data_IF_763221623162
#
_entry.id   IF_763221623162
#
_cell.length_a   1.000
_cell.length_b   1.000
_cell.length_c   1.000
_cell.angle_alpha   90.00
_cell.angle_beta   90.00
_cell.angle_gamma   90.00
#
_symmetry.space_group_name_H-M   'P 1'
#
loop_
_entity.id
_entity.type
_entity.pdbx_description
1 polymer ?
#
# COMPACT_ATOMS: atom_id res chain seq x y z
N UNK A 1 -4.73 48.74 -6.75
CA UNK A 1 -4.44 47.02 -6.83
C UNK A 1 -3.80 46.89 -5.07
N UNK A 2 -5.15 46.66 -4.64
CA UNK A 2 -4.64 45.69 -3.10
C UNK A 2 -4.29 44.69 -3.70
N UNK A 3 -2.54 44.78 -2.93
CA UNK A 3 -1.95 43.68 -2.32
C UNK A 3 -2.80 43.05 -1.25
N UNK A 4 -3.18 41.57 -1.77
CA UNK A 4 -3.67 40.74 -1.25
C UNK A 4 -2.82 40.19 -0.57
N UNK A 5 -2.39 39.73 0.66
CA UNK A 5 -1.72 39.25 1.84
C UNK A 5 -1.81 37.99 0.89
N UNK A 6 -0.43 37.23 0.77
CA UNK A 6 -0.82 35.95 0.23
C UNK A 6 -1.33 35.03 1.69
N UNK A 7 -2.29 34.49 1.32
CA UNK A 7 -2.82 33.22 2.54
C UNK A 7 -1.93 32.29 2.98
N UNK A 8 -1.65 33.29 4.47
CA UNK A 8 -1.06 32.56 5.27
C UNK A 8 -1.64 30.77 5.54
N UNK A 9 -0.43 30.06 4.95
CA UNK A 9 -0.77 28.21 5.63
C UNK A 9 -0.41 27.96 6.63
N UNK A 10 -1.39 27.48 7.24
CA UNK A 10 -1.52 27.07 8.81
C UNK A 10 -0.31 25.93 9.29
N UNK A 11 -0.13 24.96 8.41
CA UNK A 11 0.90 24.00 7.87
C UNK A 11 2.12 24.48 8.05
N UNK A 12 2.35 26.27 7.70
CA UNK A 12 4.19 26.73 7.71
C UNK A 12 4.39 26.51 8.96
N UNK A 13 3.85 27.38 9.92
CA UNK A 13 4.35 27.00 11.31
C UNK A 13 4.73 26.16 12.00
N UNK A 14 4.01 24.86 11.39
CA UNK A 14 3.95 23.65 12.11
C UNK A 14 5.49 22.74 11.44
N UNK A 15 6.21 23.32 10.46
CA UNK A 15 6.94 22.34 9.65
C UNK A 15 8.24 23.02 9.73
N UNK A 16 9.08 23.89 11.00
CA UNK A 16 10.11 24.35 10.99
C UNK A 16 10.96 23.07 11.12
N UNK A 17 12.33 23.43 11.37
CA UNK A 17 13.48 22.15 11.27
C UNK A 17 13.10 22.04 12.89
N UNK A 18 13.26 20.50 12.85
CA UNK A 18 13.17 19.93 14.12
C UNK A 18 11.55 20.33 14.82
N UNK A 19 10.43 20.36 14.16
CA UNK A 19 9.18 20.50 14.67
C UNK A 19 8.66 19.83 15.63
N UNK A 20 9.29 18.04 15.38
CA UNK A 20 8.60 16.74 16.00
C UNK A 20 9.44 16.12 16.73
N UNK A 21 9.02 15.83 17.87
CA UNK A 21 9.66 15.01 18.67
C UNK A 21 9.93 13.89 18.06
N UNK A 22 10.07 12.51 18.86
CA UNK A 22 10.24 11.12 18.18
C UNK A 22 9.09 10.64 18.15
N UNK A 23 7.70 10.74 18.69
CA UNK A 23 6.67 9.96 18.25
C UNK A 23 6.12 10.11 16.69
N UNK A 24 6.08 9.33 15.95
CA UNK A 24 5.51 9.38 14.41
C UNK A 24 4.43 9.63 14.45
N UNK A 25 3.10 9.47 15.18
CA UNK A 25 2.13 9.51 15.19
C UNK A 25 1.33 11.05 14.76
N UNK A 26 1.68 11.75 15.56
CA UNK A 26 1.64 13.80 15.78
C UNK A 26 2.43 13.68 13.90
N UNK A 27 3.45 13.75 14.07
CA UNK A 27 3.94 14.07 12.58
C UNK A 27 3.26 13.40 11.48
N UNK A 28 2.93 12.07 11.36
CA UNK A 28 1.65 11.41 10.79
C UNK A 28 0.50 12.32 9.90
N UNK A 29 -0.18 12.47 11.44
CA UNK A 29 -1.06 13.21 11.23
C UNK A 29 -1.27 14.65 10.79
N UNK A 30 -0.18 15.37 11.16
CA UNK A 30 -0.17 16.69 10.60
C UNK A 30 0.49 16.81 9.03
N UNK A 31 1.39 15.88 8.18
CA UNK A 31 1.62 15.78 6.86
C UNK A 31 0.33 15.52 6.75
N UNK A 32 -0.73 14.47 7.42
CA UNK A 32 -2.34 15.00 6.51
C UNK A 32 -2.97 15.94 6.27
N UNK A 33 -2.64 16.59 7.66
CA UNK A 33 -3.40 17.58 7.28
C UNK A 33 -3.08 18.88 6.28
N UNK A 34 -2.02 18.80 6.65
CA UNK A 34 -1.33 19.65 5.69
C UNK A 34 -1.25 19.55 4.10
N UNK A 35 -1.49 18.76 3.94
CA UNK A 35 -1.92 17.74 2.53
C UNK A 35 -3.31 18.13 2.20
N UNK A 36 -4.09 17.61 3.13
CA UNK A 36 -5.73 18.42 2.63
C UNK A 36 -5.92 19.64 2.92
N UNK A 37 -5.18 20.48 3.37
CA UNK A 37 -5.32 21.90 3.35
C UNK A 37 -4.92 22.31 1.75
N UNK A 38 -4.19 21.83 1.60
CA UNK A 38 -3.52 22.22 0.14
C UNK A 38 -4.29 21.90 -1.10
N UNK A 39 -5.10 20.47 -0.68
CA UNK A 39 -5.85 19.99 -1.51
C UNK A 39 -7.23 20.73 -2.11
N UNK A 40 -7.87 21.10 -0.69
CA UNK A 40 -8.37 22.41 -0.65
C UNK A 40 -8.67 23.51 -1.43
N UNK A 41 -6.97 23.99 -1.40
CA UNK A 41 -6.84 25.07 -1.75
C UNK A 41 -6.99 25.01 -3.58
N UNK A 42 -6.27 24.21 -4.18
CA UNK A 42 -6.48 23.26 -5.09
C UNK A 42 -7.82 23.45 -6.00
N UNK A 43 -8.63 23.39 -5.44
CA UNK A 43 -10.03 23.70 -6.29
C UNK A 43 -10.46 25.13 -6.51
N UNK A 44 -9.52 26.23 -6.08
CA UNK A 44 -9.82 27.52 -6.03
C UNK A 44 -8.75 28.20 -6.24
N UNK A 45 -7.30 27.85 -6.28
CA UNK A 45 -6.12 28.69 -6.63
C UNK A 45 -5.44 27.59 -7.03
N UNK A 46 -4.96 27.31 -8.58
CA UNK A 46 -4.35 26.01 -8.53
C UNK A 46 -2.78 26.55 -7.89
N UNK A 47 -2.70 27.83 -8.87
CA UNK A 47 -1.32 28.56 -8.26
C UNK A 47 -0.83 28.31 -7.21
N UNK A 48 -1.84 29.36 -6.18
CA UNK A 48 -1.62 29.28 -4.80
C UNK A 48 -1.03 27.98 -4.02
N UNK A 49 -1.81 26.73 -4.82
CA UNK A 49 -1.97 25.50 -3.96
C UNK A 49 -0.14 24.85 -4.28
N UNK A 50 0.27 25.08 -5.32
CA UNK A 50 1.21 24.40 -6.19
C UNK A 50 2.27 24.99 -5.56
N UNK A 51 2.41 26.49 -4.76
CA UNK A 51 3.17 26.96 -4.20
C UNK A 51 3.44 26.58 -2.68
N UNK A 52 2.18 25.90 -2.27
CA UNK A 52 1.78 25.58 -0.65
C UNK A 52 2.55 24.19 -0.93
N UNK A 53 2.20 23.51 -2.12
CA UNK A 53 2.63 22.28 -2.04
C UNK A 53 4.20 22.11 -2.17
N UNK A 54 4.84 22.90 -2.93
CA UNK A 54 6.72 22.74 -2.75
C UNK A 54 6.70 23.40 -1.19
N UNK A 55 6.17 24.29 -0.93
CA UNK A 55 6.82 24.84 0.13
C UNK A 55 6.38 23.82 1.38
N UNK A 56 5.42 22.50 1.74
CA UNK A 56 5.59 21.86 2.41
C UNK A 56 6.45 20.41 2.03
N UNK A 57 6.75 20.43 0.84
CA UNK A 57 7.80 19.06 0.38
C UNK A 57 9.27 19.68 0.56
N UNK A 58 9.15 20.65 0.77
CA UNK A 58 11.06 21.59 1.35
C UNK A 58 10.70 21.55 2.39
N UNK A 59 10.06 21.43 3.47
CA UNK A 59 9.95 21.30 4.75
C UNK A 59 9.79 20.27 5.18
N UNK A 60 9.36 19.25 4.71
CA UNK A 60 9.15 17.83 5.20
C UNK A 60 10.19 17.11 5.81
N UNK A 61 11.46 16.85 5.09
CA UNK A 61 12.75 16.33 5.61
C UNK A 61 12.82 16.96 7.12
N UNK A 62 13.65 18.48 6.96
CA UNK A 62 14.32 19.46 8.04
C UNK A 62 13.10 18.92 9.19
N UNK A 63 11.81 19.05 9.23
CA UNK A 63 10.87 18.75 9.92
C UNK A 63 10.76 17.30 10.73
N UNK A 64 10.85 16.56 10.31
CA UNK A 64 10.99 15.21 10.69
C UNK A 64 12.40 14.40 10.83
N UNK A 65 13.37 15.28 11.06
CA UNK A 65 14.67 14.51 11.20
C UNK A 65 14.67 13.84 12.25
N UNK A 66 14.09 13.64 13.17
CA UNK A 66 13.80 13.26 14.70
C UNK A 66 12.78 12.56 15.02
N UNK A 67 12.26 12.33 14.16
CA UNK A 67 10.96 10.86 14.30
C UNK A 67 11.24 10.19 13.83
N UNK A 68 10.97 9.15 14.82
CA UNK A 68 11.40 7.92 14.77
C UNK A 68 9.95 6.98 13.22
N UNK A 69 11.34 6.40 13.02
CA UNK A 69 10.60 6.07 11.31
C UNK A 69 10.65 4.90 11.03
N UNK A 70 10.66 3.85 12.63
CA UNK A 70 11.03 2.82 12.44
C UNK A 70 9.79 1.67 11.93
N UNK A 71 8.60 2.30 12.23
CA UNK A 71 7.65 1.58 11.72
C UNK A 71 7.53 1.46 10.15
N UNK A 72 7.35 2.24 9.40
CA UNK A 72 7.19 2.43 8.20
C UNK A 72 6.09 3.70 7.86
N UNK A 73 5.76 3.68 8.97
CA UNK A 73 4.29 4.29 8.70
C UNK A 73 4.50 5.96 8.72
N UNK A 74 5.51 6.47 8.32
CA UNK A 74 6.41 7.73 8.18
C UNK A 74 6.53 7.73 6.96
N UNK A 75 7.53 7.32 6.58
CA UNK A 75 7.68 7.13 5.36
C UNK A 75 6.14 6.62 4.28
N UNK A 76 5.40 6.29 4.76
CA UNK A 76 4.21 5.43 4.10
C UNK A 76 3.00 7.05 3.85
N UNK A 77 3.32 7.81 4.80
CA UNK A 77 2.37 9.46 5.05
C UNK A 77 3.02 9.93 4.10
N UNK A 78 4.48 10.20 3.94
CA UNK A 78 5.65 11.40 3.45
C UNK A 78 5.00 10.75 1.50
N UNK A 79 5.40 9.38 1.65
CA UNK A 79 5.15 9.09 -0.04
C UNK A 79 4.00 9.29 -0.31
N UNK A 80 2.82 8.95 0.32
CA UNK A 80 1.11 9.52 -0.52
C UNK A 80 0.80 10.66 -0.32
N UNK A 81 1.65 11.98 0.33
CA UNK A 81 1.62 12.89 0.24
C UNK A 81 2.45 13.50 -1.01
N UNK A 82 3.65 13.00 -0.99
CA UNK A 82 4.10 13.04 -2.34
C UNK A 82 3.34 12.91 -3.74
N UNK A 83 2.93 11.59 -3.58
CA UNK A 83 1.84 10.72 -4.63
C UNK A 83 0.34 12.30 -4.73
N UNK A 84 -0.25 12.65 -3.63
CA UNK A 84 -1.25 13.58 -3.79
C UNK A 84 -0.73 15.19 -4.13
N UNK A 85 0.23 15.77 -4.14
CA UNK A 85 0.94 17.08 -4.04
C UNK A 85 1.61 17.04 -5.47
N UNK A 86 2.46 15.91 -6.13
CA UNK A 86 2.94 16.30 -7.53
C UNK A 86 2.25 16.57 -8.36
N UNK A 87 0.71 15.89 -8.60
CA UNK A 87 -0.03 16.55 -9.74
C UNK A 87 -0.82 18.01 -9.08
N UNK A 88 -0.76 18.20 -8.52
CA UNK A 88 -1.14 19.84 -8.14
C UNK A 88 0.15 20.88 -8.21
N UNK A 89 1.08 20.40 -8.60
CA UNK A 89 2.24 21.15 -8.84
C UNK A 89 2.39 20.96 -10.34
N UNK A 90 2.63 19.99 -11.23
CA UNK A 90 2.47 19.66 -12.16
C UNK A 90 1.26 19.95 -12.98
N UNK A 91 0.29 19.76 -12.87
CA UNK A 91 -1.27 20.39 -13.24
C UNK A 91 -1.27 22.07 -13.31
N UNK A 92 -0.46 22.75 -12.20
CA UNK A 92 -0.77 24.33 -12.07
C UNK A 92 -0.20 24.99 -13.48
N UNK A 93 -1.12 26.37 -13.67
CA UNK A 93 -0.64 27.34 -14.76
C UNK A 93 0.42 28.23 -14.50
N UNK A 94 1.42 27.70 -14.20
CA UNK A 94 2.60 28.62 -13.85
C UNK A 94 3.35 29.16 -14.74
N UNK A 95 3.90 30.01 -14.98
CA UNK A 95 4.82 30.70 -16.26
C UNK A 95 6.20 29.76 -16.06
N UNK A 96 7.25 29.94 -17.07
CA UNK A 96 8.21 29.15 -16.93
C UNK A 96 9.44 29.60 -16.03
N UNK A 97 9.23 30.47 -15.50
CA UNK A 97 10.37 31.01 -14.36
C UNK A 97 9.48 31.20 -13.00
N UNK A 98 8.36 30.44 -12.82
CA UNK A 98 7.82 30.06 -11.58
C UNK A 98 8.21 28.54 -11.61
N UNK A 99 8.29 27.95 -12.72
CA UNK A 99 8.19 26.67 -12.77
C UNK A 99 9.53 26.19 -12.12
N UNK A 100 10.33 26.80 -13.10
CA UNK A 100 11.93 26.55 -12.51
C UNK A 100 12.17 26.80 -11.48
N UNK A 101 12.20 28.36 -10.64
CA UNK A 101 12.30 28.34 -9.12
C UNK A 101 11.48 27.14 -8.36
N UNK A 102 10.28 26.70 -8.56
CA UNK A 102 9.90 25.33 -7.71
C UNK A 102 10.71 24.57 -7.88
N UNK A 103 11.10 24.16 -9.29
CA UNK A 103 12.38 22.94 -8.83
C UNK A 103 13.49 22.96 -8.47
N UNK A 104 14.25 24.24 -8.98
CA UNK A 104 15.19 24.06 -8.08
C UNK A 104 15.13 24.51 -6.38
N UNK A 105 14.23 24.59 -6.04
CA UNK A 105 13.41 25.16 -4.09
C UNK A 105 13.38 23.02 -3.85
N UNK A 106 12.81 22.05 -4.79
CA UNK A 106 12.56 21.20 -4.74
C UNK A 106 13.63 19.83 -5.03
N UNK A 107 14.63 20.78 -5.63
CA UNK A 107 16.12 19.82 -6.08
C UNK A 107 17.15 20.32 -4.86
N UNK A 108 16.75 21.38 -3.88
CA UNK A 108 17.73 22.01 -2.91
C UNK A 108 16.87 20.59 -1.65
N UNK A 109 16.34 20.76 -2.18
CA UNK A 109 15.41 19.84 -0.39
C UNK A 109 15.54 18.77 -0.85
N UNK A 110 16.04 18.17 -1.80
CA UNK A 110 16.26 16.57 -2.18
C UNK A 110 17.69 16.42 -2.11
N UNK A 111 18.78 17.60 -2.35
CA UNK A 111 19.76 17.03 -1.94
C UNK A 111 20.03 17.36 -0.81
N UNK A 112 19.51 17.88 0.19
CA UNK A 112 19.41 18.26 1.84
C UNK A 112 18.85 17.28 2.29
N UNK A 113 18.31 16.46 1.57
CA UNK A 113 17.57 14.70 2.17
C UNK A 113 18.41 14.05 3.14
N UNK A 114 19.09 14.09 4.22
CA UNK A 114 20.03 12.72 4.90
C UNK A 114 19.46 12.33 5.10
N UNK A 115 18.31 12.22 5.55
CA UNK A 115 17.19 10.93 5.91
C UNK A 115 16.46 11.10 4.77
N UNK A 116 16.43 9.59 4.03
CA UNK A 116 15.52 9.69 2.50
C UNK A 116 13.96 9.54 2.70
N UNK A 117 13.47 10.67 3.17
CA UNK A 117 11.96 11.08 3.45
C UNK A 117 11.20 11.33 2.14
N UNK A 118 11.96 12.10 1.56
CA UNK A 118 11.30 12.58 0.18
C UNK A 118 12.12 12.31 -1.15
N UNK A 119 12.97 11.18 -1.12
CA UNK A 119 13.71 10.56 -2.25
C UNK A 119 12.59 10.05 -2.98
N UNK A 120 11.41 9.77 -3.31
CA UNK A 120 10.88 9.55 -3.83
C UNK A 120 10.17 10.94 -4.56
N UNK A 121 10.56 12.09 -4.78
CA UNK A 121 10.22 13.06 -5.08
C UNK A 121 11.12 12.84 -6.54
N UNK A 122 11.78 12.35 -6.50
CA UNK A 122 13.18 12.19 -7.53
C UNK A 122 12.03 11.01 -8.74
N UNK A 123 11.17 9.91 -8.47
CA UNK A 123 10.53 9.35 -9.32
C UNK A 123 9.27 10.45 -10.16
N UNK A 124 8.95 11.13 -9.45
CA UNK A 124 8.04 12.08 -10.17
C UNK A 124 8.30 13.52 -10.69
N UNK A 125 9.69 13.43 -10.97
CA UNK A 125 10.46 15.17 -11.28
C UNK A 125 10.22 15.23 -12.82
N UNK A 126 10.03 13.90 -13.98
CA UNK A 126 9.73 14.20 -15.42
C UNK A 126 8.28 14.77 -14.93
N UNK A 127 7.50 14.62 -14.11
CA UNK A 127 6.38 15.04 -13.59
C UNK A 127 5.77 16.32 -13.10
N UNK A 128 6.87 16.98 -12.72
CA UNK A 128 7.05 18.01 -11.69
C UNK A 128 7.57 19.21 -13.04
N UNK A 129 8.41 18.56 -14.02
CA UNK A 129 8.97 19.67 -14.94
C UNK A 129 7.98 19.75 -16.01
N UNK A 130 6.40 19.54 -15.79
CA UNK A 130 5.36 19.71 -16.59
C UNK A 130 5.54 19.79 -18.56
N UNK A 131 6.60 19.61 -18.91
CA UNK A 131 6.79 20.01 -20.37
C UNK A 131 8.05 18.77 -20.51
N UNK A 132 7.95 18.69 -21.82
CA UNK A 132 9.26 17.56 -22.38
C UNK A 132 10.64 18.52 -22.55
N UNK A 133 10.26 20.42 -22.62
CA UNK A 133 11.55 20.84 -22.47
C UNK A 133 12.43 21.43 -21.26
N UNK A 134 11.77 21.20 -20.36
CA UNK A 134 11.48 21.92 -18.92
C UNK A 134 12.41 20.27 -18.50
N UNK A 135 11.96 19.25 -18.46
CA UNK A 135 12.16 17.39 -18.79
C UNK A 135 13.49 17.83 -19.33
N UNK A 136 13.87 17.51 -20.36
CA UNK A 136 14.99 17.52 -21.09
C UNK A 136 16.27 18.64 -20.82
N UNK A 137 16.33 19.75 -19.79
CA UNK A 137 17.25 20.59 -19.59
C UNK A 137 17.44 19.84 -18.02
N UNK A 138 16.51 19.41 -17.64
CA UNK A 138 16.80 19.02 -16.20
C UNK A 138 17.75 17.27 -16.15
N UNK A 139 17.55 16.79 -17.29
CA UNK A 139 18.28 15.61 -17.70
C UNK A 139 19.35 15.79 -17.99
N UNK A 140 19.64 16.98 -18.72
CA UNK A 140 20.87 17.54 -19.21
C UNK A 140 21.56 17.64 -18.18
N UNK A 141 21.28 18.50 -16.95
CA UNK A 141 22.04 18.62 -15.98
C UNK A 141 22.27 17.50 -15.00
N UNK A 142 21.43 16.61 -15.24
CA UNK A 142 21.42 15.31 -14.36
C UNK A 142 22.42 14.04 -14.28
N UNK A 143 22.43 14.05 -15.89
CA UNK A 143 22.94 12.86 -16.32
C UNK A 143 24.33 12.47 -16.44
N UNK A 144 25.35 13.47 -16.44
CA UNK A 144 26.78 13.36 -16.19
C UNK A 144 27.11 12.69 -15.17
N UNK A 145 26.28 13.09 -13.95
CA UNK A 145 26.38 12.75 -12.45
C UNK A 145 25.97 11.16 -12.39
N UNK A 146 24.79 10.76 -13.19
CA UNK A 146 23.75 10.06 -13.06
C UNK A 146 24.65 8.75 -13.24
N UNK A 147 25.31 8.61 -14.94
CA UNK A 147 25.94 8.15 -15.21
C UNK A 147 27.59 7.97 -14.57
N UNK A 148 28.41 8.67 -13.65
CA UNK A 148 28.76 8.45 -13.02
C UNK A 148 28.98 7.23 -11.49
N UNK A 149 27.33 7.92 -11.42
CA UNK A 149 27.32 7.01 -9.97
C UNK A 149 26.70 5.51 -9.93
N UNK A 150 26.26 5.47 -11.28
CA UNK A 150 25.76 3.92 -11.92
C UNK A 150 26.51 3.43 -13.01
N UNK A 151 28.17 4.17 -13.22
CA UNK A 151 29.21 3.42 -14.17
C UNK A 151 29.92 2.27 -13.48
N UNK A 152 30.33 1.77 -14.26
CA UNK A 152 31.26 0.21 -13.98
C UNK A 152 32.61 0.64 -13.16
N UNK A 153 33.30 1.36 -12.90
CA UNK A 153 33.85 2.20 -12.22
C UNK A 153 33.76 2.26 -10.56
N UNK A 154 33.90 1.28 -10.21
CA UNK A 154 33.18 0.58 -8.74
C UNK A 154 34.18 2.26 -7.60
N UNK A 155 35.80 2.59 -8.29
CA UNK A 155 35.83 3.29 -7.43
C UNK A 155 35.05 4.63 -7.17
N UNK A 156 34.50 4.88 -8.46
CA UNK A 156 33.54 6.49 -8.30
C UNK A 156 32.14 6.10 -8.52
N UNK A 157 31.70 5.00 -8.54
CA UNK A 157 30.17 4.47 -8.29
C UNK A 157 29.82 4.49 -6.53
N UNK A 158 28.67 5.18 -6.76
CA UNK A 158 28.29 5.80 -5.75
C UNK A 158 26.12 6.24 -5.42
N UNK A 159 25.83 6.64 -4.61
CA UNK A 159 24.49 6.64 -4.21
C UNK A 159 24.73 8.67 -5.17
N UNK A 160 23.74 8.78 -6.09
CA UNK A 160 23.47 10.34 -6.68
C UNK A 160 21.92 10.19 -6.12
N UNK A 161 21.23 10.93 -5.31
CA UNK A 161 20.23 11.59 -5.09
C UNK A 161 19.55 11.71 -6.26
N UNK A 162 20.05 12.90 -7.60
CA UNK A 162 19.61 12.86 -8.43
C UNK A 162 19.19 11.76 -9.96
N UNK A 163 19.66 10.44 -8.91
CA UNK A 163 19.45 9.19 -10.44
C UNK A 163 18.00 8.87 -10.79
N UNK A 164 17.10 9.10 -9.69
CA UNK A 164 15.54 8.47 -9.95
C UNK A 164 15.03 10.20 -10.77
N UNK A 165 15.54 11.28 -10.48
CA UNK A 165 14.99 12.19 -11.06
C UNK A 165 15.36 12.74 -12.62
N UNK A 166 16.93 12.16 -13.14
CA UNK A 166 17.62 12.27 -14.24
C UNK A 166 16.36 11.12 -14.94
N UNK A 167 16.36 9.96 -14.48
CA UNK A 167 15.85 8.75 -15.05
C UNK A 167 14.09 9.42 -15.24
N UNK A 168 13.64 9.96 -14.67
CA UNK A 168 12.46 10.37 -14.52
C UNK A 168 12.39 11.33 -15.85
N UNK A 169 12.85 12.64 -15.44
CA UNK A 169 12.98 13.46 -16.70
C UNK A 169 13.37 13.23 -17.86
N UNK A 170 14.58 12.23 -18.21
CA UNK A 170 14.64 11.69 -19.93
C UNK A 170 13.71 10.97 -19.90
N UNK A 171 12.46 10.54 -19.47
CA UNK A 171 11.34 9.55 -19.02
C UNK A 171 10.39 10.33 -20.09
N UNK A 172 10.26 11.94 -19.27
CA UNK A 172 9.34 12.82 -19.88
C UNK A 172 9.73 13.34 -20.71
N UNK A 173 10.93 13.44 -21.20
CA UNK A 173 11.65 14.31 -22.70
C UNK A 173 11.75 13.26 -23.61
N UNK A 174 11.16 12.16 -23.57
CA UNK A 174 10.83 10.69 -24.93
C UNK A 174 12.33 10.46 -24.41
N UNK A 175 13.33 10.93 -24.11
CA UNK A 175 14.65 10.38 -24.43
C UNK A 175 15.08 8.97 -23.78
N UNK A 176 14.15 7.62 -24.66
CA UNK A 176 14.06 6.53 -23.72
C UNK A 176 15.59 5.72 -24.51
N UNK A 177 15.60 6.06 -25.71
CA UNK A 177 17.11 5.25 -25.64
C UNK A 177 18.17 5.78 -24.66
N UNK A 178 18.36 7.22 -24.09
CA UNK A 178 19.80 7.44 -23.25
C UNK A 178 19.20 6.53 -21.88
N UNK A 179 17.59 6.40 -21.34
CA UNK A 179 17.12 5.15 -20.05
C UNK A 179 17.83 3.90 -20.21
N UNK A 180 17.52 3.31 -21.46
CA UNK A 180 18.37 2.05 -21.92
C UNK A 180 19.87 1.44 -21.86
N UNK A 181 20.33 3.04 -22.67
CA UNK A 181 22.26 2.77 -22.59
C UNK A 181 22.64 3.36 -21.04
N UNK A 182 21.86 3.93 -20.09
CA UNK A 182 22.14 3.91 -19.33
C UNK A 182 22.39 2.74 -18.19
N UNK A 183 21.48 2.25 -18.36
CA UNK A 183 20.84 1.29 -17.82
C UNK A 183 21.55 -0.14 -18.00
N UNK A 184 22.04 -0.42 -18.67
CA UNK A 184 23.14 -1.61 -19.25
C UNK A 184 23.56 -2.20 -18.51
N UNK A 185 24.07 -1.32 -17.38
CA UNK A 185 24.40 -1.72 -16.00
C UNK A 185 23.86 -2.14 -14.99
N UNK A 186 24.53 -3.18 -13.88
CA UNK A 186 24.37 -3.69 -12.70
C UNK A 186 23.53 -2.64 -11.48
N UNK A 187 22.22 -2.49 -11.98
CA UNK A 187 21.31 -1.06 -11.07
C UNK A 187 20.35 -2.02 -10.45
N UNK A 188 20.44 -1.46 -9.33
CA UNK A 188 18.78 -1.89 -8.38
C UNK A 188 17.47 -1.58 -9.42
N UNK A 189 16.66 -2.11 -8.31
CA UNK A 189 15.38 -2.57 -9.52
C UNK A 189 13.99 -1.42 -9.32
N UNK A 190 14.49 0.12 -8.18
CA UNK A 190 14.06 1.48 -8.27
C UNK A 190 14.66 1.85 -9.67
N UNK A 191 15.48 1.37 -10.17
CA UNK A 191 16.47 2.31 -11.27
C UNK A 191 16.05 1.56 -12.78
N UNK A 192 16.01 0.02 -12.45
CA UNK A 192 15.97 -0.78 -13.86
C UNK A 192 14.42 -0.62 -14.08
N UNK A 193 13.06 -0.53 -13.19
CA UNK A 193 12.00 -0.08 -13.83
C UNK A 193 11.68 1.15 -14.70
N UNK A 194 12.85 2.12 -14.65
CA UNK A 194 13.15 2.86 -15.98
C UNK A 194 13.01 2.51 -17.62
N UNK A 195 14.17 1.80 -17.41
CA UNK A 195 13.98 0.85 -18.36
C UNK A 195 13.17 0.25 -19.32
N UNK A 196 12.63 -0.66 -18.19
CA UNK A 196 11.15 -1.12 -18.55
C UNK A 196 10.30 -0.17 -19.01
N UNK A 197 9.47 0.81 -18.32
CA UNK A 197 9.01 1.93 -18.69
C UNK A 197 9.39 2.80 -19.99
N UNK A 198 10.55 2.76 -20.15
CA UNK A 198 11.57 3.11 -21.77
C UNK A 198 10.81 2.06 -22.89
N UNK A 199 11.39 0.84 -22.73
CA UNK A 199 10.92 0.16 -23.64
C UNK A 199 9.06 -0.12 -24.15
N UNK A 200 8.65 0.07 -23.10
CA UNK A 200 6.88 -0.25 -23.03
C UNK A 200 6.83 1.32 -23.69
N UNK A 201 6.96 2.49 -23.97
CA UNK A 201 7.10 3.66 -24.35
C UNK A 201 7.39 3.83 -25.84
N UNK A 202 8.55 3.30 -26.23
CA UNK A 202 9.04 2.86 -27.44
C UNK A 202 8.14 1.83 -28.27
N UNK A 203 7.01 1.09 -27.67
CA UNK A 203 6.02 0.14 -27.89
C UNK A 203 6.84 -1.30 -28.02
N UNK A 204 7.86 -1.36 -27.59
CA UNK A 204 8.63 -2.85 -27.15
C UNK A 204 8.03 -3.58 -26.12
N UNK A 205 6.45 -3.57 -25.80
CA UNK A 205 6.17 -4.46 -24.91
C UNK A 205 6.96 -5.44 -24.50
N UNK A 206 6.67 -6.96 -25.20
CA UNK A 206 7.43 -8.22 -25.20
C UNK A 206 8.96 -7.53 -24.37
N UNK A 207 10.02 -6.70 -25.33
CA UNK A 207 10.89 -6.66 -24.71
C UNK A 207 11.10 -5.97 -23.44
N UNK A 208 9.91 -5.18 -23.23
CA UNK A 208 10.02 -4.56 -21.29
C UNK A 208 9.68 -5.40 -20.58
N UNK A 209 8.94 -6.57 -20.87
CA UNK A 209 8.30 -7.77 -19.77
C UNK A 209 9.47 -9.01 -20.07
N UNK A 210 10.24 -8.86 -21.00
CA UNK A 210 11.23 -9.83 -20.93
C UNK A 210 12.36 -9.27 -19.81
N UNK A 211 12.83 -7.90 -20.24
CA UNK A 211 14.10 -7.28 -19.53
C UNK A 211 13.80 -7.06 -17.78
N UNK A 212 12.41 -7.19 -17.50
CA UNK A 212 11.38 -7.00 -15.87
C UNK A 212 11.72 -8.31 -15.35
N UNK A 213 11.27 -8.97 -16.31
CA UNK A 213 11.52 -10.77 -15.56
C UNK A 213 12.84 -11.20 -15.52
N UNK A 214 14.03 -10.39 -16.07
CA UNK A 214 15.64 -10.85 -16.22
C UNK A 214 15.71 -10.15 -15.45
N UNK A 215 15.24 -8.66 -14.30
CA UNK A 215 15.60 -8.57 -13.36
C UNK A 215 15.10 -9.00 -11.92
N UNK A 216 14.13 -10.45 -11.68
CA UNK A 216 14.15 -10.52 -10.83
C UNK A 216 15.54 -11.06 -9.76
N UNK A 217 15.07 -11.49 -8.28
CA UNK A 217 15.88 -12.07 -7.78
C UNK A 217 16.89 -11.29 -6.49
N UNK A 218 18.35 -11.00 -7.15
CA UNK A 218 19.12 -10.48 -6.41
C UNK A 218 18.87 -8.76 -5.64
N UNK A 219 18.31 -8.30 -6.70
CA UNK A 219 17.71 -6.40 -6.14
C UNK A 219 16.39 -5.81 -6.83
N UNK A 220 15.15 -7.18 -6.90
CA UNK A 220 14.19 -7.08 -7.23
C UNK A 220 13.47 -7.51 -6.08
N UNK A 221 12.14 -7.30 -5.62
CA UNK A 221 10.66 -7.99 -5.12
C UNK A 221 10.12 -7.99 -6.48
N UNK A 222 10.00 -9.74 -6.23
CA UNK A 222 9.09 -10.31 -7.57
C UNK A 222 8.20 -9.66 -7.62
N UNK A 223 7.30 -9.03 -6.64
CA UNK A 223 5.88 -8.31 -6.60
C UNK A 223 5.73 -7.47 -7.01
N UNK A 224 6.87 -6.54 -7.15
CA UNK A 224 7.15 -4.98 -7.99
C UNK A 224 7.37 -5.13 -9.23
N UNK A 225 8.49 -6.60 -9.76
CA UNK A 225 8.04 -6.65 -10.97
C UNK A 225 7.30 -7.34 -11.92
N UNK A 226 6.23 -7.78 -11.01
CA UNK A 226 4.62 -8.24 -11.64
C UNK A 226 3.77 -7.34 -11.70
N UNK A 227 4.12 -6.29 -11.02
CA UNK A 227 3.29 -5.18 -10.70
C UNK A 227 3.40 -4.65 -12.14
N UNK A 228 4.84 -3.93 -12.66
CA UNK A 228 5.24 -3.28 -13.62
C UNK A 228 4.72 -4.23 -14.91
N UNK A 229 5.01 -5.63 -15.24
CA UNK A 229 4.50 -6.41 -16.17
C UNK A 229 3.15 -6.79 -16.40
N UNK A 230 2.06 -6.82 -14.89
CA UNK A 230 0.97 -6.79 -15.34
C UNK A 230 0.52 -5.31 -15.87
N UNK A 231 0.67 -3.72 -15.55
CA UNK A 231 1.00 -2.54 -16.10
C UNK A 231 0.80 -2.39 -17.28
N UNK A 232 1.68 -3.36 -18.04
CA UNK A 232 2.02 -3.40 -19.29
C UNK A 232 1.71 -4.14 -20.19
N UNK A 233 0.77 -5.45 -19.47
CA UNK A 233 0.47 -5.83 -20.26
C UNK A 233 -1.55 -5.63 -20.37
N UNK A 234 -2.18 -5.01 -18.98
CA UNK A 234 -3.24 -3.84 -19.21
C UNK A 234 -3.41 -3.16 -20.07
N UNK A 235 -2.65 -2.31 -20.28
CA UNK A 235 -1.88 -1.03 -20.94
C UNK A 235 -2.23 -1.48 -22.69
N UNK A 236 -2.07 -2.72 -22.49
CA UNK A 236 -1.93 -3.55 -24.28
C UNK A 236 -3.57 -4.20 -24.36
N UNK A 237 -4.41 -4.37 -23.62
CA UNK A 237 -5.08 -4.78 -23.67
C UNK A 237 -5.52 -6.35 -23.56
N UNK A 238 -4.58 -7.10 -23.04
CA UNK A 238 -4.10 -7.98 -22.54
C UNK A 238 -4.78 -8.75 -21.39
N UNK A 239 -6.13 -8.46 -20.72
CA UNK A 239 -6.08 -8.51 -19.29
C UNK A 239 -5.96 -9.84 -19.01
N UNK A 240 -6.10 -11.22 -19.62
CA UNK A 240 -6.38 -11.87 -19.66
C UNK A 240 -4.55 -12.46 -18.92
N UNK A 241 -3.98 -12.37 -19.79
CA UNK A 241 -2.85 -13.06 -19.68
C UNK A 241 -2.10 -12.02 -18.89
N UNK A 242 -2.27 -10.58 -18.44
CA UNK A 242 -2.42 -9.89 -16.97
C UNK A 242 -2.28 -11.14 -15.91
N UNK A 243 -4.01 -11.07 -15.65
CA UNK A 243 -4.55 -12.07 -14.87
C UNK A 243 -3.58 -13.12 -14.33
N UNK A 244 -3.67 -14.07 -15.37
CA UNK A 244 -2.82 -15.48 -15.53
C UNK A 244 -1.67 -15.26 -14.28
N UNK A 245 -0.62 -14.26 -15.51
CA UNK A 245 0.69 -14.56 -14.65
C UNK A 245 0.99 -13.92 -13.94
N UNK A 246 0.16 -12.30 -13.38
CA UNK A 246 0.76 -11.68 -12.46
C UNK A 246 0.18 -11.15 -11.51
N UNK A 247 -0.84 -11.03 -11.68
CA UNK A 247 -2.08 -10.44 -11.00
C UNK A 247 -2.28 -10.92 -9.60
N UNK A 248 -1.94 -12.13 -9.22
CA UNK A 248 -2.27 -12.62 -7.61
C UNK A 248 -1.17 -12.17 -6.60
N UNK A 249 0.05 -11.91 -7.35
CA UNK A 249 1.51 -11.56 -7.16
C UNK A 249 1.40 -9.82 -7.15
N UNK A 250 1.11 -9.24 -8.46
CA UNK A 250 1.32 -7.59 -7.69
C UNK A 250 0.48 -7.37 -7.09
N UNK A 251 -0.68 -7.63 -6.87
CA UNK A 251 -1.82 -6.89 -6.28
C UNK A 251 -1.64 -7.55 -4.60
N UNK A 252 -0.47 -8.19 -4.16
CA UNK A 252 -0.48 -8.66 -2.52
C UNK A 252 -0.57 -7.36 -1.83
N UNK A 253 -1.13 -7.30 -1.16
CA UNK A 253 -1.61 -6.00 0.05
C UNK A 253 -1.31 -6.45 1.74
N UNK A 254 -1.10 -5.96 2.31
CA UNK A 254 -0.58 -5.86 3.63
C UNK A 254 -1.67 -7.10 4.28
N UNK A 255 -2.83 -7.69 3.92
CA UNK A 255 -3.97 -8.72 4.49
C UNK A 255 -4.35 -9.69 3.30
N UNK A 256 -5.13 -10.45 3.49
CA UNK A 256 -5.43 -11.23 2.71
C UNK A 256 -6.64 -10.64 2.11
N UNK A 257 -7.83 -9.89 2.52
CA UNK A 257 -8.58 -9.27 2.21
C UNK A 257 -8.33 -8.17 1.85
N UNK A 258 -7.40 -7.42 1.86
CA UNK A 258 -6.77 -6.18 0.64
C UNK A 258 -6.29 -6.82 -0.59
N UNK A 259 -5.43 -7.91 -0.14
CA UNK A 259 -5.35 -8.62 -1.82
C UNK A 259 -6.57 -9.01 -2.60
N UNK A 260 -7.22 -9.45 -1.94
CA UNK A 260 -8.59 -9.84 -2.47
C UNK A 260 -8.86 -8.41 -3.42
N UNK A 261 -9.42 -7.88 -2.64
CA UNK A 261 -9.83 -6.26 -2.77
C UNK A 261 -9.27 -5.36 -4.48
N UNK A 262 -7.81 -5.77 -4.15
CA UNK A 262 -7.01 -4.88 -4.74
C UNK A 262 -7.30 -5.67 -6.65
N UNK A 263 -7.30 -7.22 -6.42
CA UNK A 263 -7.17 -7.97 -7.57
C UNK A 263 -8.60 -7.69 -8.37
N UNK A 264 -9.94 -7.88 -7.66
CA UNK A 264 -11.38 -7.75 -7.60
C UNK A 264 -11.86 -6.58 -8.37
N UNK A 265 -10.66 -5.46 -7.66
CA UNK A 265 -10.75 -3.96 -8.15
C UNK A 265 -10.66 -3.68 -9.88
N UNK A 266 -9.01 -4.60 -9.93
CA UNK A 266 -8.12 -4.66 -11.53
C UNK A 266 -9.11 -5.36 -12.60
N UNK A 267 -9.62 -6.02 -11.83
CA UNK A 267 -10.36 -7.47 -12.86
C UNK A 267 -11.63 -7.46 -12.64
N UNK A 268 -12.44 -6.50 -13.10
CA UNK A 268 -14.08 -6.62 -12.23
C UNK A 268 -14.73 -7.41 -13.17
N UNK A 269 -14.07 -7.81 -14.63
CA UNK A 269 -15.13 -8.69 -14.90
C UNK A 269 -15.06 -10.51 -14.70
N UNK A 270 -13.94 -10.45 -14.07
CA UNK A 270 -13.47 -11.66 -13.34
C UNK A 270 -14.62 -12.06 -11.96
N UNK A 271 -15.25 -13.21 -11.50
CA UNK A 271 -15.95 -13.30 -10.46
C UNK A 271 -15.28 -13.72 -9.25
N UNK A 272 -16.07 -12.92 -8.57
CA UNK A 272 -15.30 -13.41 -7.10
C UNK A 272 -14.82 -14.35 -6.75
N UNK A 273 -16.06 -14.88 -6.89
CA UNK A 273 -15.52 -16.57 -6.51
C UNK A 273 -14.33 -17.23 -6.97
N UNK A 274 -14.03 -16.99 -8.38
CA UNK A 274 -12.90 -16.91 -9.22
C UNK A 274 -11.65 -16.38 -8.78
N UNK A 275 -11.77 -15.30 -8.19
CA UNK A 275 -10.49 -14.96 -7.98
C UNK A 275 -9.99 -15.34 -6.34
N UNK A 276 -11.15 -15.38 -5.62
CA UNK A 276 -11.06 -16.12 -4.16
C UNK A 276 -10.18 -17.32 -4.16
N UNK A 277 -10.94 -18.35 -5.13
CA UNK A 277 -10.40 -19.54 -5.43
C UNK A 277 -8.96 -19.72 -5.83
N UNK A 278 -9.04 -18.36 -6.95
CA UNK A 278 -7.07 -19.03 -7.10
C UNK A 278 -5.97 -18.39 -6.18
N UNK A 279 -6.28 -17.08 -5.62
CA UNK A 279 -5.97 -16.67 -4.13
C UNK A 279 -5.59 -17.86 -3.88
N UNK A 280 -6.66 -18.56 -2.77
CA UNK A 280 -6.62 -19.37 -1.97
C UNK A 280 -5.52 -20.85 -2.84
N UNK A 281 -5.39 -20.88 -3.71
CA UNK A 281 -4.57 -21.67 -4.26
C UNK A 281 -3.08 -21.42 -4.49
N UNK A 282 -2.81 -19.92 -4.17
CA UNK A 282 -1.07 -19.42 -3.89
C UNK A 282 -0.80 -19.70 -2.56
N UNK A 283 -1.72 -20.33 -1.57
CA UNK A 283 -1.59 -20.21 -0.63
C UNK A 283 -2.00 -21.45 0.69
N UNK A 284 -1.35 -22.70 0.14
CA UNK A 284 -1.83 -24.24 0.47
C UNK A 284 -1.46 -23.92 2.00
N UNK A 285 -2.46 -24.32 3.20
CA UNK A 285 -1.70 -24.42 4.58
C UNK A 285 -2.31 -23.06 5.35
N UNK A 286 -2.75 -21.90 4.43
CA UNK A 286 -3.61 -20.41 5.21
C UNK A 286 -4.76 -20.54 4.88
N UNK A 287 -5.36 -21.13 4.38
CA UNK A 287 -6.81 -21.28 3.88
C UNK A 287 -8.13 -20.07 4.59
N UNK A 288 -7.67 -20.55 5.97
CA UNK A 288 -8.75 -19.93 6.78
C UNK A 288 -8.30 -18.65 7.12
N UNK A 289 -7.34 -17.90 5.99
CA UNK A 289 -6.68 -16.52 6.44
C UNK A 289 -8.30 -15.57 5.59
N UNK A 290 -8.10 -16.49 4.26
CA UNK A 290 -9.70 -16.05 3.48
C UNK A 290 -10.50 -15.92 3.31
N UNK A 291 -11.03 -16.52 4.86
CA UNK A 291 -12.41 -16.40 5.36
C UNK A 291 -12.82 -14.68 5.32
N UNK A 292 -12.30 -13.38 6.10
CA UNK A 292 -12.67 -12.09 5.68
C UNK A 292 -13.05 -11.86 4.17
N UNK A 293 -12.13 -12.58 3.29
CA UNK A 293 -12.50 -12.11 1.99
C UNK A 293 -13.75 -12.76 1.24
N UNK A 294 -13.83 -13.87 1.65
CA UNK A 294 -14.94 -15.23 1.31
C UNK A 294 -16.25 -14.24 1.37
N UNK A 295 -16.10 -13.79 3.02
CA UNK A 295 -17.19 -13.37 4.03
C UNK A 295 -17.85 -11.87 3.00
N UNK A 296 -16.91 -11.34 2.21
CA UNK A 296 -17.07 -9.94 2.09
C UNK A 296 -17.31 -10.20 0.57
N UNK A 297 -17.33 -11.06 -0.20
CA UNK A 297 -17.69 -11.70 -1.35
C UNK A 297 -19.53 -12.26 -1.49
N UNK A 298 -19.54 -12.67 -0.02
CA UNK A 298 -21.18 -12.96 0.12
C UNK A 298 -20.96 -14.45 0.17
N UNK A 299 -19.63 -15.00 0.00
CA UNK A 299 -19.55 -16.61 -0.32
C UNK A 299 -19.73 -17.04 1.07
N UNK A 300 -20.81 -17.27 2.00
CA UNK A 300 -20.95 -17.40 3.25
C UNK A 300 -20.22 -18.91 3.32
N UNK A 301 -20.39 -20.14 2.75
CA UNK A 301 -20.49 -21.40 2.73
C UNK A 301 -18.94 -21.51 2.45
N UNK A 302 -18.47 -20.80 1.64
CA UNK A 302 -16.92 -21.50 1.65
C UNK A 302 -16.15 -20.48 2.41
N UNK A 303 -17.00 -19.47 3.03
CA UNK A 303 -16.10 -18.80 4.36
C UNK A 303 -15.80 -19.55 5.33
N UNK A 304 -17.27 -20.03 5.88
CA UNK A 304 -17.33 -21.25 6.81
C UNK A 304 -15.95 -22.63 6.49
N UNK A 305 -16.06 -23.18 5.26
CA UNK A 305 -15.61 -24.00 4.56
C UNK A 305 -14.02 -23.88 4.67
N UNK A 306 -13.38 -22.76 4.35
CA UNK A 306 -12.13 -22.03 4.37
C UNK A 306 -11.64 -22.01 5.64
N UNK A 307 -12.24 -21.42 6.39
CA UNK A 307 -11.98 -21.03 8.18
C UNK A 307 -11.69 -22.52 9.01
N UNK A 308 -12.57 -23.59 8.66
CA UNK A 308 -12.64 -25.21 8.68
C UNK A 308 -11.48 -26.05 9.07
N UNK A 309 -10.69 -25.27 7.29
CA UNK A 309 -9.52 -26.47 7.17
C UNK A 309 -8.33 -25.69 7.89
N UNK A 310 -8.24 -24.65 8.24
CA UNK A 310 -6.93 -23.82 8.68
C UNK A 310 -7.24 -22.84 9.83
N UNK A 311 -6.41 -22.94 10.84
CA UNK A 311 -6.13 -21.75 11.48
C UNK A 311 -6.86 -20.17 11.08
N UNK A 312 -7.89 -20.04 11.37
CA UNK A 312 -8.66 -18.58 11.47
C UNK A 312 -8.83 -17.92 12.80
N UNK A 313 -7.96 -16.29 12.50
CA UNK A 313 -8.06 -15.36 13.91
C UNK A 313 -9.44 -15.37 14.56
N UNK A 314 -9.71 -15.86 15.99
CA UNK A 314 -11.00 -16.15 16.63
C UNK A 314 -11.89 -14.32 16.33
N UNK A 315 -11.11 -13.76 16.52
CA UNK A 315 -11.52 -12.12 16.48
C UNK A 315 -12.10 -11.83 15.79
N UNK A 316 -11.60 -12.31 14.32
CA UNK A 316 -12.32 -11.94 13.04
C UNK A 316 -13.19 -13.10 12.96
N UNK A 317 -13.42 -14.04 13.62
CA UNK A 317 -14.93 -14.98 13.20
C UNK A 317 -15.79 -14.42 14.20
N UNK A 318 -15.14 -14.10 15.51
CA UNK A 318 -17.00 -13.35 16.58
C UNK A 318 -16.82 -12.17 15.74
N UNK A 319 -16.44 -11.79 15.08
CA UNK A 319 -16.83 -9.74 14.62
C UNK A 319 -18.04 -10.53 13.79
N UNK A 320 -17.64 -11.45 13.04
CA UNK A 320 -18.36 -11.77 11.71
C UNK A 320 -19.82 -12.51 12.34
N UNK A 321 -19.78 -13.31 13.55
CA UNK A 321 -21.07 -14.03 14.15
C UNK A 321 -21.86 -12.72 14.77
N UNK A 322 -21.17 -11.77 15.40
CA UNK A 322 -21.52 -10.93 15.67
C UNK A 322 -22.61 -9.60 14.85
N UNK A 323 -21.86 -9.37 13.80
CA UNK A 323 -22.68 -8.74 12.98
C UNK A 323 -23.06 -8.91 11.87
N UNK A 324 -23.50 -10.42 11.54
CA UNK A 324 -24.33 -11.02 10.90
C UNK A 324 -25.60 -12.02 11.61
N UNK A 325 -25.31 -11.37 13.21
CA UNK A 325 -26.59 -12.05 13.53
C UNK A 325 -27.72 -12.23 13.51
N UNK A 326 -28.25 -11.25 12.91
CA UNK A 326 -29.80 -10.97 12.41
C UNK A 326 -29.89 -11.30 10.97
N UNK A 327 -29.13 -11.13 9.92
CA UNK A 327 -28.79 -11.13 8.52
C UNK A 327 -28.63 -12.16 8.57
N UNK A 328 -27.54 -13.04 8.61
CA UNK A 328 -27.22 -14.50 8.21
C UNK A 328 -27.09 -15.23 9.36
N UNK A 329 -28.04 -15.54 10.07
CA UNK A 329 -28.00 -15.87 11.44
C UNK A 329 -27.44 -17.75 11.63
N UNK A 330 -27.63 -18.46 10.84
CA UNK A 330 -26.94 -19.53 10.41
C UNK A 330 -25.74 -19.91 9.99
N UNK A 331 -24.76 -18.29 8.99
CA UNK A 331 -23.77 -18.58 8.91
C UNK A 331 -22.65 -17.63 10.29
N UNK A 332 -23.30 -16.87 11.06
CA UNK A 332 -23.11 -16.40 11.93
C UNK A 332 -22.78 -17.34 13.23
N UNK A 333 -23.70 -18.13 13.25
CA UNK A 333 -23.71 -19.53 14.30
C UNK A 333 -22.69 -20.15 13.62
N UNK A 334 -22.22 -20.43 12.77
CA UNK A 334 -21.17 -21.53 12.07
C UNK A 334 -19.79 -20.24 12.22
N UNK A 335 -19.50 -19.42 11.96
CA UNK A 335 -18.42 -18.55 12.31
C UNK A 335 -18.11 -18.43 13.90
N UNK A 336 -19.46 -18.16 14.55
CA UNK A 336 -19.51 -18.32 16.01
C UNK A 336 -18.57 -19.33 16.35
N UNK A 337 -19.52 -20.53 16.08
CA UNK A 337 -18.80 -22.11 16.47
C UNK A 337 -17.21 -22.28 15.97
N UNK A 338 -16.62 -21.79 14.93
CA UNK A 338 -15.09 -21.82 14.32
C UNK A 338 -14.39 -21.21 15.07
N UNK A 339 -15.01 -19.79 15.70
CA UNK A 339 -14.01 -19.03 16.69
C UNK A 339 -13.89 -19.74 17.77
N UNK A 340 -14.75 -20.25 18.64
CA UNK A 340 -14.87 -21.36 19.67
C UNK A 340 -13.81 -21.90 20.07
N UNK A 341 -13.76 -23.15 18.85
CA UNK A 341 -13.25 -24.33 17.91
C UNK A 341 -11.58 -23.87 17.95
N UNK A 342 -10.99 -22.80 17.57
CA UNK A 342 -10.03 -22.03 16.91
C UNK A 342 -9.14 -21.57 18.42
N UNK A 343 -10.16 -21.06 19.40
CA UNK A 343 -9.57 -20.83 20.78
C UNK A 343 -9.31 -22.01 21.45
N UNK A 344 -10.12 -23.03 21.87
CA UNK A 344 -9.79 -24.37 22.32
C UNK A 344 -8.56 -24.51 21.56
N UNK A 345 -8.21 -24.73 20.87
CA UNK A 345 -6.84 -24.71 20.15
C UNK A 345 -6.29 -24.06 20.27
N UNK A 346 -6.37 -23.13 21.05
CA UNK A 346 -5.07 -21.97 21.55
C UNK A 346 -4.81 -21.04 20.59
N UNK A 347 -5.29 -20.93 19.12
CA UNK A 347 -4.79 -20.08 18.24
C UNK A 347 -5.95 -18.59 18.85
N UNK A 348 -5.28 -17.56 17.69
CA UNK A 348 -5.56 -16.12 18.31
C UNK A 348 -4.24 -14.82 18.74
N UNK A 349 -4.39 -13.96 18.85
CA UNK A 349 -3.23 -12.77 19.33
C UNK A 349 -3.34 -12.10 20.52
N UNK A 350 -3.04 -12.26 21.70
CA UNK A 350 -3.48 -11.53 22.77
C UNK A 350 -5.07 -12.11 23.45
N UNK A 351 -5.20 -13.04 23.51
CA UNK A 351 -6.78 -13.40 23.77
C UNK A 351 -6.71 -13.62 25.01
N UNK A 352 -7.94 -12.39 25.80
CA UNK A 352 -8.59 -12.51 26.67
C UNK A 352 -9.93 -13.11 27.11
N UNK A 353 -10.15 -13.14 28.75
CA UNK A 353 -11.37 -13.56 29.06
C UNK A 353 -13.02 -13.03 28.06
N UNK A 354 -12.70 -11.70 27.98
CA UNK A 354 -13.50 -11.81 27.06
C UNK A 354 -13.62 -11.27 25.94
N UNK A 355 -12.65 -12.01 25.44
CA UNK A 355 -12.70 -12.51 23.66
C UNK A 355 -13.39 -14.03 23.64
N UNK A 356 -13.34 -14.81 24.95
CA UNK A 356 -14.11 -16.09 24.89
C UNK A 356 -15.51 -15.93 24.80
N UNK A 357 -15.83 -15.03 26.00
CA UNK A 357 -17.16 -14.46 26.12
C UNK A 357 -17.85 -14.12 25.00
N UNK A 358 -17.06 -12.96 24.51
CA UNK A 358 -17.68 -12.39 23.21
C UNK A 358 -18.15 -13.35 21.70
N UNK A 359 -17.39 -14.04 21.95
CA UNK A 359 -17.68 -15.40 21.25
C UNK A 359 -18.49 -16.34 21.71
N UNK A 360 -19.13 -16.43 22.43
CA UNK A 360 -19.68 -17.23 22.98
C UNK A 360 -20.99 -16.81 22.81
N UNK A 361 -20.88 -15.28 23.23
CA UNK A 361 -22.62 -14.60 23.02
C UNK A 361 -23.18 -14.46 21.61
N UNK A 362 -21.71 -14.25 20.98
CA UNK A 362 -22.34 -13.59 19.61
C UNK A 362 -23.20 -15.38 19.23
N UNK A 363 -22.49 -16.33 19.36
CA UNK A 363 -22.75 -17.59 18.89
C UNK A 363 -24.35 -17.91 19.06
N UNK A 364 -24.56 -17.75 20.42
CA UNK A 364 -25.84 -18.01 20.83
C UNK A 364 -27.14 -17.02 20.62
N UNK A 365 -26.33 -15.48 20.39
CA UNK A 365 -27.38 -15.15 19.59
C UNK A 365 -27.78 -15.20 18.13
N UNK A 366 -27.08 -15.94 17.24
CA UNK A 366 -26.70 -16.10 16.19
C UNK A 366 -27.75 -17.63 16.30
N UNK A 367 -27.54 -18.36 17.50
CA UNK A 367 -28.48 -19.50 17.39
C UNK A 367 -29.88 -19.31 17.83
N UNK A 368 -30.38 -18.29 18.89
CA UNK A 368 -31.69 -17.87 19.01
C UNK A 368 -32.25 -17.43 17.93
N UNK A 369 -31.45 -16.53 17.18
CA UNK A 369 -32.35 -16.03 15.68
C UNK A 369 -32.85 -16.76 14.69
N UNK A 370 -31.79 -18.28 14.87
CA UNK A 370 -32.00 -19.64 14.29
C UNK A 370 -32.81 -20.79 14.95
N UNK A 371 -33.72 -20.18 15.83
CA UNK A 371 -33.99 -21.33 16.75
C UNK A 371 -33.43 -22.48 16.68
N UNK A 372 -32.16 -22.65 16.77
CA UNK A 372 -31.28 -23.60 16.88
C UNK A 372 -29.96 -23.42 18.21
N UNK A 373 -30.89 -22.82 19.25
CA UNK A 373 -29.99 -22.57 20.66
C UNK A 373 -29.62 -23.49 21.59
N UNK A 374 -30.61 -24.34 22.01
CA UNK A 374 -30.05 -26.00 22.51
C UNK A 374 -29.00 -26.23 21.58
N UNK A 375 -29.31 -27.01 20.10
CA UNK A 375 -28.37 -27.58 19.32
C UNK A 375 -27.29 -27.21 19.62
N UNK A 376 -27.00 -25.51 19.55
CA UNK A 376 -25.85 -24.81 19.66
C UNK A 376 -25.00 -24.68 20.78
N UNK A 377 -25.93 -25.02 21.69
CA UNK A 377 -25.21 -25.25 23.14
C UNK A 377 -24.20 -26.61 23.53
N UNK A 378 -25.42 -27.10 23.06
CA UNK A 378 -24.54 -28.59 23.55
C UNK A 378 -23.51 -28.81 22.29
N UNK A 379 -23.44 -28.21 21.07
CA UNK A 379 -22.14 -28.10 20.14
C UNK A 379 -21.33 -27.37 20.70
N UNK A 380 -21.51 -26.40 21.19
CA UNK A 380 -20.24 -25.41 22.15
C UNK A 380 -19.66 -26.29 23.27
N UNK A 381 -20.13 -27.04 24.46
CA UNK A 381 -20.45 -27.84 25.04
C UNK A 381 -18.97 -28.95 24.66
N UNK A 382 -19.34 -29.40 23.60
CA UNK A 382 -18.46 -30.87 22.39
C UNK A 382 -17.17 -29.71 22.11
N UNK A 383 -17.16 -28.94 21.79
CA UNK A 383 -15.99 -28.07 21.11
C UNK A 383 -15.03 -27.84 22.83
N UNK A 384 -16.15 -27.30 23.56
CA UNK A 384 -14.89 -26.97 25.18
C UNK A 384 -14.55 -28.41 25.70
N UNK A 385 -15.61 -29.57 25.84
CA UNK A 385 -14.92 -30.76 26.20
C UNK A 385 -13.57 -31.22 25.44
N UNK A 386 -13.20 -30.63 24.13
CA UNK A 386 -11.89 -31.45 23.58
C UNK A 386 -10.64 -30.63 23.62
N UNK A 387 -11.04 -29.49 24.89
CA UNK A 387 -9.79 -28.89 25.74
C UNK A 387 -9.25 -29.11 26.75
N UNK A 388 -7.81 -29.40 26.66
CA UNK A 388 -6.99 -29.80 27.74
C UNK A 388 -7.55 -29.44 28.87
N UNK A 389 -7.73 -30.81 30.18
CA UNK A 389 -8.30 -30.47 31.39
C UNK A 389 -7.92 -28.83 32.16
N UNK A 390 -8.85 -28.40 32.43
CA UNK A 390 -7.95 -26.99 33.08
C UNK A 390 -7.96 -25.85 31.85
N UNK A 391 -8.12 -25.95 30.42
CA UNK A 391 -7.65 -25.29 29.82
C UNK A 391 -8.91 -23.51 29.85
N UNK A 392 -8.25 -22.86 29.02
CA UNK A 392 -8.44 -21.62 29.00
C UNK A 392 -9.97 -21.11 28.95
N UNK A 393 -10.60 -21.32 27.88
CA UNK A 393 -11.79 -21.31 27.22
C UNK A 393 -12.91 -22.03 28.23
N UNK A 394 -12.38 -23.42 28.28
CA UNK A 394 -13.39 -23.88 29.89
C UNK A 394 -13.27 -23.21 31.11
N UNK A 395 -12.80 -22.85 31.67
CA UNK A 395 -12.57 -21.96 32.77
C UNK A 395 -13.13 -20.75 32.52
N UNK A 396 -13.05 -19.59 31.14
CA UNK A 396 -13.61 -18.72 31.04
C UNK A 396 -14.91 -19.15 31.06
N UNK A 397 -15.46 -20.15 30.69
CA UNK A 397 -17.24 -20.06 30.18
C UNK A 397 -17.73 -20.79 31.38
N UNK A 398 -16.61 -21.49 32.31
CA UNK A 398 -17.51 -22.01 33.67
C UNK A 398 -18.62 -22.62 33.91
N UNK A 399 -19.89 -22.13 34.13
CA UNK A 399 -21.14 -22.96 34.13
C UNK A 399 -21.78 -23.29 33.00
N UNK A 400 -21.70 -22.56 31.73
CA UNK A 400 -22.52 -22.27 30.69
C UNK A 400 -21.59 -23.59 29.62
N UNK A 401 -21.03 -24.64 30.05
CA UNK A 401 -20.32 -25.53 29.44
C UNK A 401 -20.37 -26.51 30.40
N UNK A 402 -21.06 -26.66 31.79
CA UNK A 402 -21.04 -27.91 32.63
C UNK A 402 -22.29 -28.48 31.99
N UNK A 403 -22.50 -30.09 31.80
CA UNK A 403 -23.84 -30.66 31.99
C UNK A 403 -24.96 -30.32 33.23
#
# INVERSE_FOLDING_TARGET
MEKTEPPKWQFKARFRRHAFGWRSQPAVQRVREATTEIRKAARRDPLLAAEGAVTLLERLSPALEHVDSSSGALGTAVNHAIADLVPIVAGAPADPATREAWLERLWEALEADQIPYIERLGDHWGELCASKQVASAWADRLIEATRLALGPDRSVRGHFPGTSACLSALHQAERYAEIVDILQVDAIWPYKRWAVKAHAAMGRKAAAIRYAESCRGRWADDAEVDLECEEILLSSGMTEEAYERYALRASRGATYLATFRAVARKYPHKAPRDILADLVKTTPGDEGKWFAAAKEAGLYDEALALASRTPCDPKTLTRAARDLATEQPAFATGAGLLALHWLVQGYGYEITGADVWAAYESTMKAAEASGKADAVRERIRQIVRAEKPGGFVSRVLGREVRP
#
